data_IF_677515949486
#
_entry.id   IF_677515949486
#
_cell.length_a   1.000
_cell.length_b   1.000
_cell.length_c   1.000
_cell.angle_alpha   90.00
_cell.angle_beta   90.00
_cell.angle_gamma   90.00
#
_symmetry.space_group_name_H-M   'P 1'
#
loop_
_entity.id
_entity.type
_entity.pdbx_description
1 polymer ?
#
# COMPACT_ATOMS: atom_id res chain seq x y z
N UNK A 1 3.12 -10.91 1.85
CA UNK A 1 2.32 -10.61 3.17
C UNK A 1 2.17 -11.31 3.69
N UNK A 2 1.58 -11.58 4.62
CA UNK A 2 1.68 -13.26 5.91
C UNK A 2 0.72 -12.35 6.77
N UNK A 3 -0.13 -13.25 6.99
CA UNK A 3 -1.44 -13.01 7.92
C UNK A 3 -1.54 -13.94 9.00
N UNK A 4 -1.97 -13.82 10.28
CA UNK A 4 -1.83 -15.02 11.10
C UNK A 4 -3.19 -15.65 11.24
N UNK A 5 -3.24 -16.85 11.43
CA UNK A 5 -4.46 -17.72 11.64
C UNK A 5 -3.99 -19.06 12.42
N UNK A 6 -4.88 -19.03 13.19
CA UNK A 6 -4.78 -19.75 14.41
C UNK A 6 -3.21 -19.86 15.08
N UNK A 7 -2.77 -18.94 15.30
CA UNK A 7 -1.33 -18.85 15.62
C UNK A 7 -0.38 -18.66 14.81
N UNK A 8 -0.55 -19.17 13.50
CA UNK A 8 0.59 -19.25 13.04
C UNK A 8 0.66 -18.40 11.71
N UNK A 9 1.61 -17.97 10.90
CA UNK A 9 2.12 -16.71 9.96
C UNK A 9 1.51 -17.97 8.59
N UNK A 10 0.33 -17.44 7.77
CA UNK A 10 0.63 -18.09 6.64
C UNK A 10 0.62 -17.17 5.72
N UNK A 11 1.25 -17.46 4.51
CA UNK A 11 1.47 -16.50 3.00
C UNK A 11 0.30 -16.23 2.34
N UNK A 12 0.04 -14.92 2.14
CA UNK A 12 -1.28 -14.64 1.71
C UNK A 12 -0.89 -14.44 -0.03
N UNK A 13 -1.15 -15.31 -0.48
CA UNK A 13 -1.24 -14.73 -2.24
C UNK A 13 -1.94 -14.17 -2.78
N UNK A 14 -0.80 -13.44 -3.83
CA UNK A 14 -1.66 -12.52 -4.89
C UNK A 14 -3.06 -13.02 -5.65
N UNK A 15 -3.84 -12.06 -5.21
CA UNK A 15 -4.97 -12.17 -5.88
C UNK A 15 -6.02 -11.15 -6.10
N UNK A 16 -6.03 -10.22 -7.71
CA UNK A 16 -6.64 -9.37 -7.42
C UNK A 16 -5.97 -7.49 -7.17
N UNK A 17 -4.63 -7.56 -7.27
CA UNK A 17 -3.74 -6.92 -6.38
C UNK A 17 -3.72 -6.94 -4.96
N UNK A 18 -4.51 -7.96 -4.49
CA UNK A 18 -4.49 -7.86 -2.97
C UNK A 18 -3.45 -9.27 -2.51
N UNK A 19 -2.39 -9.21 -1.79
CA UNK A 19 -1.76 -10.27 -0.89
C UNK A 19 0.12 -9.81 -1.04
N UNK A 20 0.56 -10.93 -1.52
CA UNK A 20 2.12 -11.07 -1.77
C UNK A 20 2.08 -10.80 -3.44
N UNK A 21 1.98 -9.56 -3.72
CA UNK A 21 2.01 -9.48 -5.54
C UNK A 21 3.16 -8.82 -5.52
N UNK A 22 3.72 -8.81 -6.40
CA UNK A 22 4.79 -7.93 -7.31
C UNK A 22 4.04 -6.59 -8.51
N UNK A 23 4.34 -5.25 -8.03
CA UNK A 23 3.70 -4.78 -8.58
C UNK A 23 5.00 -4.10 -9.59
N UNK A 24 5.06 -4.66 -11.14
CA UNK A 24 6.00 -4.29 -11.93
C UNK A 24 6.43 -2.68 -12.83
N UNK A 25 5.21 -2.06 -12.90
CA UNK A 25 5.31 -0.54 -12.70
C UNK A 25 4.02 -0.06 -11.50
N UNK A 26 4.81 0.36 -10.27
CA UNK A 26 3.94 1.80 -9.70
C UNK A 26 3.85 3.00 -10.24
N UNK A 27 3.88 3.04 -11.40
CA UNK A 27 3.95 4.59 -12.16
C UNK A 27 1.99 4.28 -12.59
N UNK A 28 1.68 2.74 -13.03
CA UNK A 28 0.22 2.89 -13.33
C UNK A 28 -0.68 2.72 -12.15
N UNK A 29 -0.20 2.93 -10.84
CA UNK A 29 -0.92 3.60 -9.49
C UNK A 29 -1.11 4.82 -9.30
N UNK A 30 -0.07 5.67 -9.94
CA UNK A 30 -0.38 7.04 -9.71
C UNK A 30 -1.73 7.81 -10.10
N UNK A 31 -2.17 9.43 -10.20
CA UNK A 31 -2.88 10.15 -10.00
C UNK A 31 -2.91 10.56 -12.02
N UNK A 32 -3.81 10.14 -13.32
CA UNK A 32 -3.70 10.84 -13.91
C UNK A 32 -3.27 12.29 -14.33
N UNK A 33 -2.94 12.81 -15.40
CA UNK A 33 -2.47 14.23 -15.45
C UNK A 33 -3.81 15.22 -15.36
N UNK A 34 -5.26 14.65 -15.55
CA UNK A 34 -6.13 15.47 -15.38
C UNK A 34 -6.76 15.65 -13.81
N UNK A 35 -6.31 14.34 -13.15
CA UNK A 35 -6.88 14.41 -11.99
C UNK A 35 -5.94 15.11 -11.00
N UNK A 36 -7.00 16.65 -10.08
CA UNK A 36 -5.58 16.87 -9.15
C UNK A 36 -5.32 15.46 -8.03
N UNK A 37 -3.90 16.24 -7.53
CA UNK A 37 -3.14 15.26 -6.23
C UNK A 37 -3.99 15.92 -5.20
N UNK A 38 -3.98 14.63 -4.19
CA UNK A 38 -4.85 14.68 -2.99
C UNK A 38 -4.31 16.09 -2.47
N UNK A 39 -5.20 16.60 -1.54
CA UNK A 39 -4.55 18.36 -0.76
C UNK A 39 -3.56 18.19 -0.07
N UNK A 40 -3.28 16.98 1.07
CA UNK A 40 -2.65 16.58 1.67
C UNK A 40 -1.52 16.21 1.25
N UNK A 41 -0.96 15.64 0.02
CA UNK A 41 -0.05 15.66 -1.00
C UNK A 41 0.52 16.91 -1.29
N UNK A 42 -0.45 18.16 -1.94
CA UNK A 42 0.05 18.81 -2.40
C UNK A 42 0.23 20.18 -1.33
N UNK A 43 0.02 20.05 -0.31
CA UNK A 43 0.19 20.93 1.33
C UNK A 43 1.75 20.38 1.67
N UNK A 44 1.92 19.04 1.63
CA UNK A 44 3.58 18.20 2.01
C UNK A 44 4.32 18.12 0.93
N UNK A 45 4.19 18.72 -0.64
CA UNK A 45 5.01 18.65 -1.63
C UNK A 45 5.21 17.07 -1.94
N UNK A 46 4.61 16.19 -1.74
CA UNK A 46 4.68 14.58 -2.11
C UNK A 46 4.14 14.67 -3.52
N UNK A 47 4.90 14.16 -4.48
CA UNK A 47 4.33 13.83 -5.78
C UNK A 47 3.07 12.22 -6.10
N UNK A 48 2.39 12.55 -6.40
CA UNK A 48 1.06 11.89 -6.68
C UNK A 48 1.20 11.19 -7.88
N UNK A 49 2.31 10.94 -9.01
CA UNK A 49 2.57 10.52 -9.96
C UNK A 49 3.76 10.55 -10.37
N UNK A 50 4.21 9.77 -11.64
CA UNK A 50 5.89 9.85 -12.11
C UNK A 50 5.91 10.95 -12.75
N UNK A 51 6.56 11.09 -13.08
CA UNK A 51 8.12 11.19 -12.42
C UNK A 51 8.13 11.48 -11.00
N UNK A 52 8.79 10.43 -10.21
CA UNK A 52 9.00 10.93 -9.19
C UNK A 52 10.79 11.51 -9.20
N UNK A 53 10.90 12.84 -8.84
CA UNK A 53 11.95 13.11 -8.81
C UNK A 53 13.01 13.07 -7.47
N UNK A 54 14.58 12.91 -7.50
CA UNK A 54 14.82 12.85 -6.08
C UNK A 54 15.17 14.36 -4.88
N UNK A 55 14.24 13.63 -3.94
CA UNK A 55 13.72 14.65 -3.17
C UNK A 55 13.93 14.18 -1.47
N UNK A 56 13.82 15.32 -0.57
CA UNK A 56 13.06 14.84 0.62
C UNK A 56 11.42 15.48 0.85
N UNK A 57 10.76 13.68 1.10
CA UNK A 57 9.30 13.69 0.92
C UNK A 57 9.08 13.74 2.75
N UNK A 58 8.07 14.47 2.61
CA UNK A 58 7.52 13.83 4.36
C UNK A 58 6.02 13.55 3.76
N UNK A 59 5.93 12.16 4.26
CA UNK A 59 4.62 11.26 3.76
C UNK A 59 3.32 11.86 4.99
N UNK A 60 2.68 12.14 4.82
CA UNK A 60 1.31 13.15 5.61
C UNK A 60 0.88 11.92 7.00
N UNK A 61 1.28 12.09 8.01
CA UNK A 61 0.98 11.05 9.44
C UNK A 61 -0.55 10.78 9.37
N UNK A 62 -1.59 11.10 8.52
CA UNK A 62 -3.03 11.12 8.66
C UNK A 62 -3.35 10.15 6.94
N UNK A 63 -2.65 9.72 6.96
CA UNK A 63 -3.16 9.00 5.72
C UNK A 63 -4.17 7.63 6.04
N UNK A 64 -5.21 7.82 5.54
CA UNK A 64 -6.41 6.45 5.41
C UNK A 64 -6.69 5.78 4.72
N UNK A 65 -6.25 4.88 5.20
CA UNK A 65 -6.43 3.48 4.09
C UNK A 65 -7.77 3.09 3.75
N UNK A 66 -8.04 3.31 3.53
CA UNK A 66 -9.68 2.52 3.69
C UNK A 66 -10.16 1.70 2.02
N UNK A 67 -10.05 0.46 2.46
CA UNK A 67 -10.50 -0.48 1.63
C UNK A 67 -11.92 -0.28 1.32
N UNK A 68 -12.66 -0.51 -0.17
CA UNK A 68 -14.04 -0.42 0.19
C UNK A 68 -14.45 -2.17 0.70
N UNK A 69 -15.13 -1.86 1.14
CA UNK A 69 -16.04 -2.94 2.32
C UNK A 69 -16.50 -4.14 0.97
N UNK A 70 -16.40 -5.35 0.99
CA UNK A 70 -17.03 -5.60 -0.06
C UNK A 70 -17.65 -6.89 0.86
N UNK A 71 -18.01 -8.25 0.55
CA UNK A 71 -19.28 -8.90 1.17
C UNK A 71 -18.33 -10.03 2.17
N UNK A 72 -16.78 -10.24 1.78
CA UNK A 72 -15.67 -10.21 2.31
C UNK A 72 -14.68 -9.80 3.44
N UNK A 73 -15.24 -8.51 3.32
CA UNK A 73 -14.70 -7.74 4.36
C UNK A 73 -14.30 -8.38 6.30
N UNK A 74 -14.90 -9.20 6.48
CA UNK A 74 -14.60 -9.96 7.59
C UNK A 74 -13.96 -10.65 7.57
N UNK A 75 -13.43 -11.55 6.10
CA UNK A 75 -12.97 -13.03 6.19
C UNK A 75 -11.92 -12.01 5.86
N UNK A 76 -11.36 -10.82 5.73
CA UNK A 76 -9.78 -10.71 5.53
C UNK A 76 -9.74 -9.59 7.10
N UNK A 77 -10.13 -9.73 8.05
CA UNK A 77 -10.31 -9.05 9.22
C UNK A 77 -8.50 -9.79 10.07
N UNK A 78 -7.73 -9.29 10.32
CA UNK A 78 -6.92 -9.73 11.05
C UNK A 78 -5.82 -9.24 11.42
N UNK A 79 -4.65 -10.10 12.44
CA UNK A 79 -3.52 -9.44 11.99
C UNK A 79 -2.65 -9.93 10.75
N UNK A 80 -1.55 -8.68 10.28
CA UNK A 80 -0.72 -9.23 8.58
C UNK A 80 0.48 -8.46 9.41
N UNK A 81 1.37 -9.04 8.53
CA UNK A 81 2.77 -8.73 8.63
C UNK A 81 3.30 -8.67 6.87
N UNK A 82 3.59 -7.37 6.88
CA UNK A 82 4.50 -7.65 5.14
C UNK A 82 5.91 -6.78 4.77
N UNK A 83 6.29 -7.03 4.06
CA UNK A 83 7.73 -6.51 3.62
C UNK A 83 7.31 -5.38 2.58
N UNK A 84 7.51 -4.65 2.15
CA UNK A 84 7.30 -4.08 0.95
C UNK A 84 8.77 -3.86 0.35
N UNK A 85 9.24 -4.01 -1.09
CA UNK A 85 10.94 -3.70 -1.55
C UNK A 85 10.22 -2.92 -2.95
N UNK A 86 10.97 -1.89 -3.05
CA UNK A 86 11.27 -0.91 -3.85
C UNK A 86 12.45 -0.95 -4.28
N UNK A 87 12.29 -1.34 -6.07
CA UNK A 87 13.65 -1.59 -6.72
C UNK A 87 13.01 -0.72 -8.09
N UNK A 88 14.11 0.04 -8.38
CA UNK A 88 13.90 0.64 -10.08
C UNK A 88 15.35 0.25 -10.61
N UNK A 89 15.59 -0.22 -11.87
CA UNK A 89 16.55 -0.39 -13.04
C UNK A 89 17.22 -1.73 -12.16
N UNK A 90 16.77 -2.71 -11.34
CA UNK A 90 17.27 -3.73 -10.89
C UNK A 90 18.33 -3.49 -9.02
N UNK A 91 18.16 -2.01 -8.76
CA UNK A 91 18.19 -1.68 -7.65
C UNK A 91 17.51 -0.96 -6.74
N UNK A 92 17.61 -1.99 -5.09
CA UNK A 92 17.22 -2.03 -4.18
C UNK A 92 17.29 -0.36 -3.65
N UNK A 93 15.88 0.65 -4.06
CA UNK A 93 16.20 1.74 -3.24
C UNK A 93 15.42 1.60 -2.00
N UNK A 94 14.67 0.45 -1.60
CA UNK A 94 13.69 0.99 0.10
C UNK A 94 13.39 -0.47 0.44
N UNK A 95 13.54 -0.87 1.58
CA UNK A 95 13.10 -2.18 1.80
C UNK A 95 12.47 -1.68 3.20
N UNK A 96 11.09 -1.95 3.34
CA UNK A 96 9.77 -1.11 4.61
C UNK A 96 9.23 -2.91 4.80
N UNK A 97 9.32 -2.98 6.54
CA UNK A 97 8.28 -4.15 7.07
C UNK A 97 7.52 -4.02 7.94
N UNK A 98 6.14 -3.98 7.48
CA UNK A 98 4.99 -3.45 8.84
C UNK A 98 4.29 -4.68 9.34
N UNK A 99 3.92 -4.93 10.81
CA UNK A 99 2.97 -5.48 10.88
C UNK A 99 1.73 -4.54 11.63
N UNK A 100 0.37 -4.85 10.92
CA UNK A 100 -0.94 -3.71 11.44
C UNK A 100 -2.08 -5.58 11.34
N UNK A 101 -3.06 -4.51 11.79
CA UNK A 101 -4.16 -4.94 11.49
C UNK A 101 -5.55 -4.51 10.95
N UNK A 102 -6.40 -5.24 10.21
CA UNK A 102 -7.25 -4.83 9.22
C UNK A 102 -8.61 -5.42 10.41
N UNK A 103 -9.49 -4.36 10.22
CA UNK A 103 -10.29 -4.35 10.77
C UNK A 103 -11.90 -3.90 10.09
N UNK A 104 -12.58 -5.20 9.66
CA UNK A 104 -13.84 -4.62 8.84
C UNK A 104 -14.72 -3.33 9.12
N UNK A 105 -14.91 -2.39 9.20
CA UNK A 105 -15.57 -1.56 9.73
C UNK A 105 -17.44 -1.78 8.98
N UNK A 106 -18.32 -2.24 9.20
CA UNK A 106 -19.94 -2.27 9.24
C UNK A 106 -20.18 -0.59 8.84
N UNK A 107 -20.61 -1.10 7.34
CA UNK A 107 -21.58 0.08 6.99
C UNK A 107 -22.53 -0.09 7.78
#
# INVERSE_FOLDING_TARGET
MERQVFGVWVRVPCIRDFGSCIYEDLCNYGYDEDTSCPASFVQDRVPCRCPVEKGLYKIPSDVRISADGNHWAGLVSGKYRATATFTHNKYEMACYTASFTLKAVPK
#
